data_IF_587432518554
#
_entry.id   IF_587432518554
#
_cell.length_a   1.000
_cell.length_b   1.000
_cell.length_c   1.000
_cell.angle_alpha   90.00
_cell.angle_beta   90.00
_cell.angle_gamma   90.00
#
_symmetry.space_group_name_H-M   'P 1'
#
loop_
_entity.id
_entity.type
_entity.pdbx_description
1 polymer ?
#
# COMPACT_ATOMS: atom_id res chain seq x y z
N UNK A 1 8.43 12.43 10.01
CA UNK A 1 8.82 11.89 8.48
C UNK A 1 7.50 10.87 7.98
N UNK A 2 7.18 10.22 8.35
CA UNK A 2 5.99 10.15 7.32
C UNK A 2 5.44 9.71 6.53
N UNK A 3 5.99 10.64 5.77
CA UNK A 3 5.36 11.19 4.43
C UNK A 3 5.88 9.98 3.48
N UNK A 4 4.84 9.12 2.96
CA UNK A 4 5.17 8.35 2.23
C UNK A 4 4.95 9.23 0.65
N UNK A 5 5.96 8.85 0.00
CA UNK A 5 5.89 9.09 -2.09
C UNK A 5 5.83 7.52 -2.78
N UNK A 6 4.67 7.83 -3.56
CA UNK A 6 4.78 6.64 -4.54
C UNK A 6 5.37 6.86 -6.02
N UNK A 7 5.51 6.07 -6.37
CA UNK A 7 6.11 6.47 -7.90
C UNK A 7 5.32 5.63 -8.79
N UNK A 8 5.42 6.00 -10.02
CA UNK A 8 4.24 5.52 -10.74
C UNK A 8 5.37 4.20 -11.12
N UNK A 9 4.57 2.49 -11.49
CA UNK A 9 5.03 1.93 -11.52
C UNK A 9 5.47 1.23 -13.21
N UNK A 10 7.30 1.57 -13.83
CA UNK A 10 6.95 1.32 -14.73
C UNK A 10 6.29 -0.19 -15.84
N UNK A 11 5.76 -0.94 -14.93
CA UNK A 11 5.30 -2.05 -15.60
C UNK A 11 4.20 -1.62 -16.03
N UNK A 12 3.25 -1.15 -15.54
CA UNK A 12 2.03 -0.49 -15.65
C UNK A 12 2.41 -0.03 -17.17
N UNK A 13 3.19 1.57 -17.33
CA UNK A 13 3.04 2.10 -18.05
C UNK A 13 3.74 1.44 -19.35
N UNK A 14 4.77 0.36 -19.30
CA UNK A 14 5.05 -0.34 -20.44
C UNK A 14 3.73 -1.11 -20.93
N UNK A 15 3.08 -1.79 -19.86
CA UNK A 15 1.85 -2.73 -20.65
C UNK A 15 0.62 -1.72 -21.27
N UNK A 16 0.75 -0.24 -20.56
CA UNK A 16 -0.27 0.69 -21.03
C UNK A 16 0.09 0.74 -22.70
N UNK A 17 1.47 0.43 -23.29
CA UNK A 17 1.43 1.51 -24.27
C UNK A 17 0.78 1.01 -25.94
N UNK A 18 0.36 0.05 -25.78
CA UNK A 18 -0.94 -0.39 -26.99
C UNK A 18 -2.24 -0.84 -27.02
N UNK A 19 -2.69 -0.97 -25.61
CA UNK A 19 -3.96 -0.82 -25.27
C UNK A 19 -4.53 -1.38 -24.11
N UNK A 20 -5.28 -0.88 -23.76
CA UNK A 20 -5.90 -1.35 -21.69
C UNK A 20 -6.20 -2.60 -22.16
N UNK A 21 -5.46 -3.88 -21.03
CA UNK A 21 -5.71 -5.18 -21.08
C UNK A 21 -7.04 -5.32 -20.12
N UNK A 22 -7.54 -6.38 -20.66
CA UNK A 22 -8.81 -6.40 -19.74
C UNK A 22 -8.62 -6.77 -18.49
N UNK A 23 -7.59 -7.42 -18.82
CA UNK A 23 -6.91 -8.30 -17.54
C UNK A 23 -5.38 -7.96 -17.15
N UNK A 24 -5.57 -7.25 -15.70
CA UNK A 24 -3.89 -7.43 -15.43
C UNK A 24 -3.40 -8.40 -13.87
N UNK A 25 -2.31 -8.98 -14.67
CA UNK A 25 -2.24 -9.83 -12.86
C UNK A 25 -0.88 -9.37 -12.48
N UNK A 26 -0.30 -9.27 -11.18
CA UNK A 26 0.51 -9.87 -10.91
C UNK A 26 0.92 -10.45 -9.43
N UNK A 27 2.26 -10.79 -10.12
CA UNK A 27 2.78 -12.15 -8.91
C UNK A 27 3.76 -11.34 -8.10
N UNK A 28 2.52 -10.68 -6.98
CA UNK A 28 3.32 -10.39 -5.85
C UNK A 28 4.97 -11.01 -5.10
N UNK A 29 4.76 -12.00 -4.31
CA UNK A 29 5.97 -12.71 -4.25
C UNK A 29 7.12 -12.55 -5.06
N UNK A 30 6.84 -12.56 -6.20
CA UNK A 30 8.08 -11.97 -6.91
C UNK A 30 8.40 -10.25 -6.90
N UNK A 31 7.27 -9.69 -7.06
CA UNK A 31 7.56 -8.38 -6.51
C UNK A 31 8.11 -8.02 -5.72
N UNK A 32 7.30 -8.56 -4.70
CA UNK A 32 8.48 -7.85 -3.40
C UNK A 32 9.69 -8.93 -3.30
N UNK A 33 9.96 -9.86 -4.21
CA UNK A 33 11.50 -9.81 -3.95
C UNK A 33 12.25 -9.12 -4.89
N UNK A 34 11.90 -8.69 -5.56
CA UNK A 34 12.29 -7.85 -7.05
C UNK A 34 12.48 -6.79 -5.65
N UNK A 35 11.62 -5.88 -5.48
CA UNK A 35 11.69 -4.68 -4.65
C UNK A 35 13.03 -4.70 -3.70
N UNK A 36 13.20 -5.82 -2.79
CA UNK A 36 13.40 -6.18 -1.84
C UNK A 36 15.25 -6.00 -2.37
N UNK A 37 15.47 -6.13 -3.62
CA UNK A 37 17.13 -6.26 -3.79
C UNK A 37 17.27 -5.00 -4.63
N UNK A 38 16.42 -3.86 -4.75
CA UNK A 38 16.29 -2.14 -5.22
C UNK A 38 17.51 -1.92 -4.48
N UNK A 39 18.47 -0.64 -4.56
CA UNK A 39 19.42 -0.25 -3.99
C UNK A 39 18.11 0.89 -3.14
N UNK A 40 17.10 1.45 -3.58
CA UNK A 40 16.34 2.03 -2.79
C UNK A 40 16.20 1.55 -1.42
N UNK A 41 15.75 0.82 -1.43
CA UNK A 41 14.73 -0.58 -0.43
C UNK A 41 16.29 -1.08 0.42
N UNK A 42 17.77 -1.22 0.04
CA UNK A 42 18.71 -1.33 1.16
C UNK A 42 19.31 -0.07 1.94
N UNK A 43 19.28 1.04 1.07
CA UNK A 43 19.51 1.97 1.69
C UNK A 43 18.62 2.83 2.19
N UNK A 44 17.04 2.42 1.98
CA UNK A 44 15.99 3.37 2.48
C UNK A 44 14.95 2.62 3.46
N UNK A 45 13.95 3.33 4.08
CA UNK A 45 13.17 2.74 5.22
C UNK A 45 11.93 1.63 4.52
N UNK A 46 11.47 2.32 3.24
CA UNK A 46 10.28 1.67 2.43
C UNK A 46 10.44 1.87 1.41
N UNK A 47 10.00 0.91 0.30
CA UNK A 47 10.04 1.23 -0.77
C UNK A 47 8.66 1.11 -1.19
N UNK A 48 7.98 1.26 -2.16
CA UNK A 48 6.62 1.38 -2.97
C UNK A 48 6.51 1.27 -4.25
N UNK A 49 5.32 0.82 -4.69
CA UNK A 49 5.29 0.37 -6.48
C UNK A 49 3.90 0.51 -6.43
N UNK A 50 3.43 1.34 -7.44
CA UNK A 50 1.59 1.46 -7.82
C UNK A 50 1.37 0.44 -8.34
N UNK A 51 0.67 -0.52 -8.62
CA UNK A 51 -0.05 -1.51 -9.49
C UNK A 51 -0.94 -1.35 -10.47
N UNK A 52 -1.41 -0.09 -9.84
CA UNK A 52 -2.73 -0.26 -10.38
C UNK A 52 -3.16 1.49 -10.19
N UNK A 53 -3.19 2.27 -11.42
CA UNK A 53 -4.19 3.81 -10.64
C UNK A 53 -5.24 4.11 -11.48
N UNK A 54 -6.34 4.07 -11.02
CA UNK A 54 -7.06 4.86 -11.82
C UNK A 54 -7.76 6.14 -11.26
N UNK A 55 -9.19 6.82 -11.76
CA UNK A 55 -9.37 7.98 -11.14
C UNK A 55 -9.87 7.74 -9.81
N UNK A 56 -10.00 6.40 -9.45
CA UNK A 56 -10.94 6.01 -7.89
C UNK A 56 -10.25 5.07 -6.99
N UNK A 57 -9.09 4.49 -7.69
CA UNK A 57 -8.69 3.60 -6.85
C UNK A 57 -7.63 3.05 -7.62
N UNK A 58 -6.34 2.78 -6.29
CA UNK A 58 -5.19 2.72 -6.84
C UNK A 58 -4.65 1.35 -5.62
N UNK A 59 -3.97 0.70 -6.26
CA UNK A 59 -2.96 -0.74 -6.12
C UNK A 59 -2.04 -0.65 -5.38
N UNK A 60 -1.41 -0.23 -3.96
CA UNK A 60 0.00 0.02 -4.26
C UNK A 60 0.77 -1.21 -3.27
N UNK A 61 2.18 -1.77 -4.02
CA UNK A 61 2.92 -2.73 -3.11
C UNK A 61 3.32 -2.04 -1.97
N UNK A 62 3.82 -2.56 -1.12
CA UNK A 62 5.06 -1.60 -0.12
C UNK A 62 5.74 -2.41 0.41
N UNK A 63 7.15 -2.21 0.55
CA UNK A 63 8.12 -3.28 1.42
C UNK A 63 8.74 -2.24 2.56
N UNK A 64 8.57 -2.62 3.57
CA UNK A 64 9.30 -1.87 4.76
C UNK A 64 10.32 -2.67 5.83
N UNK A 65 11.43 -1.91 5.91
CA UNK A 65 12.27 -2.46 7.04
C UNK A 65 11.57 -2.22 8.58
N UNK A 66 12.02 -3.27 9.62
CA UNK A 66 11.52 -3.67 10.76
C UNK A 66 11.85 -2.28 11.30
N UNK A 67 11.07 -1.62 11.99
CA UNK A 67 10.90 -0.34 12.81
C UNK A 67 10.58 0.36 12.06
N UNK A 68 10.10 0.41 10.61
CA UNK A 68 10.08 1.62 9.72
C UNK A 68 8.01 1.83 10.66
N UNK A 69 8.42 3.62 10.73
CA UNK A 69 6.47 3.92 10.99
C UNK A 69 6.35 5.19 9.93
N UNK A 70 4.85 4.56 9.53
CA UNK A 70 4.33 5.63 8.20
C UNK A 70 3.10 5.94 9.45
N UNK A 71 2.89 7.82 9.21
CA UNK A 71 1.76 8.02 9.68
C UNK A 71 0.72 8.50 8.25
N UNK A 72 -0.63 8.57 8.56
CA UNK A 72 -1.56 9.05 7.58
C UNK A 72 -2.36 10.30 7.66
N UNK A 73 -2.64 10.77 6.89
CA UNK A 73 -3.57 12.02 6.90
C UNK A 73 -5.24 11.09 7.19
N UNK A 74 -5.85 12.19 7.53
CA UNK A 74 -7.25 11.86 7.79
C UNK A 74 -8.20 12.34 6.13
N UNK A 75 -8.48 11.23 5.50
CA UNK A 75 -8.71 11.43 3.88
C UNK A 75 -10.50 11.20 3.40
N UNK A 76 -10.94 11.21 2.19
CA UNK A 76 -12.22 10.46 2.18
C UNK A 76 -11.56 8.79 1.67
N UNK A 77 -10.77 9.16 1.57
CA UNK A 77 -10.24 7.62 0.98
C UNK A 77 -10.62 6.46 1.98
N UNK A 78 -11.10 5.19 1.38
CA UNK A 78 -11.07 3.83 2.25
C UNK A 78 -9.82 3.30 1.81
N UNK A 79 -9.17 2.55 2.87
CA UNK A 79 -8.09 1.94 2.41
C UNK A 79 -7.95 0.58 3.22
N UNK A 80 -7.80 -0.60 2.49
CA UNK A 80 -7.54 -1.91 3.00
C UNK A 80 -5.88 -1.97 2.53
N UNK A 81 -5.41 -2.63 4.07
CA UNK A 81 -4.13 -3.37 4.02
C UNK A 81 -4.39 -4.93 4.05
N UNK A 82 -3.21 -5.26 3.26
CA UNK A 82 -3.09 -6.75 3.84
C UNK A 82 -1.40 -7.17 3.80
N UNK A 83 -1.34 -7.91 4.91
CA UNK A 83 0.20 -8.26 5.13
C UNK A 83 0.47 -9.60 4.79
N UNK A 84 1.51 -9.10 3.67
CA UNK A 84 2.10 -10.30 2.69
C UNK A 84 3.19 -11.26 3.24
N UNK A 85 3.85 -10.50 4.10
CA UNK A 85 4.95 -10.97 5.05
C UNK A 85 5.06 -9.86 6.08
N UNK A 86 5.53 -10.49 7.09
CA UNK A 86 5.93 -9.82 8.17
C UNK A 86 4.73 -9.77 9.02
N UNK A 87 5.22 -8.58 10.26
CA UNK A 87 4.09 -7.98 11.16
C UNK A 87 3.88 -6.74 10.96
N UNK A 88 2.78 -5.97 11.47
CA UNK A 88 2.79 -4.98 11.90
C UNK A 88 1.56 -4.42 12.61
N UNK A 89 1.74 -2.78 13.59
CA UNK A 89 0.94 -2.48 14.42
C UNK A 89 0.60 -1.58 13.90
N UNK A 90 -1.54 -1.53 13.98
CA UNK A 90 -1.71 -0.44 13.54
C UNK A 90 -2.27 0.47 14.74
N UNK A 91 -2.52 1.47 14.63
CA UNK A 91 -2.90 2.66 16.04
C UNK A 91 -3.62 3.59 15.34
N UNK A 92 -5.40 3.48 15.92
CA UNK A 92 -6.14 4.75 16.20
C UNK A 92 -6.07 5.25 16.92
N UNK A 93 -6.97 6.27 16.85
CA UNK A 93 -7.49 6.89 18.49
C UNK A 93 -7.82 5.95 19.49
N UNK A 94 -8.19 4.80 18.70
CA UNK A 94 -9.22 4.33 19.87
C UNK A 94 -8.54 2.88 20.37
N UNK A 95 -7.87 2.63 19.34
CA UNK A 95 -6.98 1.19 19.80
C UNK A 95 -6.36 0.71 18.89
N UNK A 96 -5.34 -0.19 18.58
CA UNK A 96 -3.89 -0.60 18.40
C UNK A 96 -4.30 -2.02 18.02
N UNK A 97 -4.36 -2.64 16.69
CA UNK A 97 -3.97 -3.84 16.10
C UNK A 97 -2.99 -4.26 15.40
N UNK A 98 -2.67 -5.63 15.71
CA UNK A 98 -1.18 -5.90 15.51
C UNK A 98 -1.87 -7.47 13.88
N UNK A 99 -1.29 -6.56 12.73
CA UNK A 99 -1.22 -7.69 12.05
C UNK A 99 -0.54 -8.78 11.29
N UNK A 100 -0.62 -9.64 11.10
CA UNK A 100 0.17 -11.07 10.85
C UNK A 100 0.14 -10.97 9.34
N UNK A 101 0.95 -12.10 8.58
CA UNK A 101 0.91 -12.28 7.46
C UNK A 101 -0.54 -13.24 7.32
N UNK A 102 -0.73 -12.38 5.88
CA UNK A 102 -2.44 -13.22 5.45
C UNK A 102 -3.44 -12.47 5.96
N UNK A 103 -3.37 -11.59 7.10
CA UNK A 103 -4.49 -10.59 7.27
C UNK A 103 -4.41 -9.46 6.90
N UNK A 104 -5.66 -9.09 6.55
CA UNK A 104 -6.24 -7.62 6.09
C UNK A 104 -7.14 -6.88 7.43
N UNK A 105 -7.26 -5.66 6.94
CA UNK A 105 -7.52 -4.32 7.98
C UNK A 105 -7.75 -3.57 7.03
N UNK A 106 -8.94 -3.04 7.33
CA UNK A 106 -10.02 -2.03 6.48
C UNK A 106 -10.42 -0.99 7.63
N UNK A 107 -9.57 0.47 6.69
CA UNK A 107 -10.28 1.45 7.35
C UNK A 107 -11.26 2.16 6.57
N UNK A 108 -12.09 2.97 7.34
CA UNK A 108 -13.05 3.59 6.72
C UNK A 108 -13.00 5.30 6.62
N UNK A 109 -13.44 5.97 5.56
CA UNK A 109 -12.45 7.11 5.62
C UNK A 109 -12.44 8.20 6.49
N UNK A 110 -11.54 9.23 6.30
CA UNK A 110 -11.75 9.67 7.91
C UNK A 110 -10.94 9.10 8.62
N UNK A 111 -10.10 8.46 8.92
CA UNK A 111 -9.78 7.54 10.00
C UNK A 111 -8.00 7.69 10.19
N UNK A 112 -7.83 8.35 11.23
CA UNK A 112 -6.37 8.81 11.20
C UNK A 112 -5.69 7.86 11.59
N UNK A 113 -4.54 7.09 11.43
CA UNK A 113 -4.02 5.85 11.54
C UNK A 113 -2.38 6.20 11.50
N UNK A 114 -1.83 5.27 11.96
CA UNK A 114 -0.34 4.77 12.01
C UNK A 114 -0.03 3.63 12.01
N UNK A 115 1.35 3.19 11.53
CA UNK A 115 1.46 2.02 11.09
C UNK A 115 2.98 1.92 11.23
N UNK A 116 3.57 0.68 12.19
CA UNK A 116 4.50 0.86 12.65
C UNK A 116 5.36 -1.24 12.30
N UNK A 117 6.12 -1.11 11.62
CA UNK A 117 6.73 -2.59 10.92
C UNK A 117 7.13 -3.38 11.98
N UNK A 118 7.10 -4.26 12.70
CA UNK A 118 7.92 -4.83 13.42
C UNK A 118 8.77 -5.74 13.16
N UNK A 119 9.00 -6.15 11.85
CA UNK A 119 9.50 -6.87 11.56
C UNK A 119 10.05 -6.21 9.49
N UNK A 120 10.52 -7.01 8.63
CA UNK A 120 10.46 -6.81 7.72
C UNK A 120 9.57 -7.10 7.05
N UNK A 121 8.75 -5.89 6.52
CA UNK A 121 7.09 -6.23 6.11
C UNK A 121 6.71 -6.06 4.81
N UNK A 122 5.80 -7.00 4.21
CA UNK A 122 5.54 -6.41 2.68
C UNK A 122 4.39 -6.39 3.36
N UNK A 123 3.37 -5.28 2.46
CA UNK A 123 1.81 -5.30 2.04
C UNK A 123 1.60 -4.67 1.30
N UNK A 124 0.50 -5.06 0.83
CA UNK A 124 -0.25 -4.49 0.06
C UNK A 124 -1.79 -3.41 0.04
N UNK A 125 -1.76 -2.43 -0.15
CA UNK A 125 -2.30 -1.11 0.04
C UNK A 125 -3.62 -1.51 -0.56
N UNK A 126 -4.69 -1.05 -0.92
CA UNK A 126 -6.20 -0.79 -1.25
C UNK A 126 -6.67 0.61 -1.86
N UNK A 127 -6.67 1.85 -1.87
CA UNK A 127 -7.36 2.57 -1.56
C UNK A 127 -8.05 3.13 -2.65
N UNK A 128 -9.10 3.24 -2.20
CA UNK A 128 -10.50 3.63 -2.78
C UNK A 128 -10.85 4.98 -2.94
N UNK A 129 -11.28 5.65 -3.55
CA UNK A 129 -11.66 7.25 -3.21
C UNK A 129 -13.14 7.66 -2.68
N UNK A 130 -13.33 8.26 -1.69
CA UNK A 130 -14.72 8.20 -1.33
C UNK A 130 -15.06 8.89 -2.31
N UNK A 131 -14.72 10.30 -3.21
CA UNK A 131 -15.78 10.97 -3.73
C UNK A 131 -16.74 9.91 -5.01
N UNK A 132 -16.28 9.38 -5.27
CA UNK A 132 -17.14 8.26 -6.07
C UNK A 132 -18.64 7.58 -5.14
N UNK A 133 -18.40 7.74 -4.19
CA UNK A 133 -19.12 7.18 -3.38
C UNK A 133 -20.52 8.30 -3.05
N UNK A 134 -19.74 9.37 -2.92
CA UNK A 134 -21.14 10.56 -3.00
C UNK A 134 -21.63 10.68 -4.53
N UNK A 135 -21.25 11.20 -5.29
CA UNK A 135 -21.62 10.84 -6.74
C UNK A 135 -22.79 10.14 -6.95
N UNK A 136 -22.89 8.89 -6.35
CA UNK A 136 -24.24 8.27 -6.80
C UNK A 136 -25.31 8.25 -5.81
N UNK A 137 -25.38 9.26 -4.92
CA UNK A 137 -26.31 9.16 -4.16
C UNK A 137 -27.12 10.57 -4.94
#
# INVERSE_FOLDING_TARGET
MGKVTFKANYLLQKDNLSCSPSLLMFDLPTLVDTMRHKQSWVNGELNAMILLKTPNKQIILTVMHNGTEIESFQSNDSITFQILEGQAIFHTRKESVILDKGQLLTLRENTKYSLTSMEDTALLLTITSGVLQLSQN
#
